data_IF_436874794059
#
_entry.id   IF_436874794059
#
_cell.length_a   1.000
_cell.length_b   1.000
_cell.length_c   1.000
_cell.angle_alpha   90.00
_cell.angle_beta   90.00
_cell.angle_gamma   90.00
#
_symmetry.space_group_name_H-M   'P 1'
#
loop_
_entity.id
_entity.type
_entity.pdbx_description
1 polymer ?
2 polymer ?
3 non-polymer ?
4 water ?
#
# COMPACT_ATOMS: atom_id res chain seq x y z
N UNK A 1 10.88 -10.39 -1.06
CA UNK A 1 9.46 -10.43 -1.51
C UNK A 1 8.55 -10.78 -0.35
N UNK A 2 8.96 -10.34 0.85
CA UNK A 2 8.24 -10.62 2.09
C UNK A 2 6.96 -9.80 2.23
N UNK A 3 5.82 -10.43 2.00
CA UNK A 3 4.54 -9.75 2.14
C UNK A 3 3.54 -10.63 2.87
N UNK A 4 2.55 -9.99 3.48
CA UNK A 4 1.52 -10.71 4.20
C UNK A 4 0.16 -10.27 3.70
N UNK A 5 -0.58 -11.20 3.10
CA UNK A 5 -1.91 -10.89 2.58
C UNK A 5 -2.95 -11.38 3.57
N UNK A 6 -3.87 -10.50 3.97
CA UNK A 6 -4.88 -10.87 4.93
C UNK A 6 -6.26 -11.04 4.32
N UNK A 7 -7.07 -11.92 4.93
CA UNK A 7 -8.42 -12.19 4.48
C UNK A 7 -9.30 -10.94 4.53
N UNK A 8 -10.42 -10.96 3.83
CA UNK A 8 -11.31 -9.80 3.79
C UNK A 8 -12.08 -9.53 5.07
N UNK A 9 -12.38 -8.26 5.31
CA UNK A 9 -13.13 -7.84 6.49
C UNK A 9 -14.51 -8.46 6.48
N UNK A 10 -14.98 -8.87 7.65
CA UNK A 10 -16.28 -9.50 7.74
C UNK A 10 -16.96 -9.23 9.08
N UNK A 11 -18.26 -9.47 9.13
CA UNK A 11 -19.04 -9.26 10.33
C UNK A 11 -19.47 -10.62 10.89
N UNK A 12 -19.59 -10.69 12.20
CA UNK A 12 -19.99 -11.93 12.85
C UNK A 12 -20.98 -11.62 13.96
N UNK A 13 -21.99 -12.47 14.10
CA UNK A 13 -23.00 -12.28 15.12
C UNK A 13 -22.55 -12.91 16.43
N UNK A 14 -22.69 -12.14 17.50
CA UNK A 14 -22.29 -12.58 18.84
C UNK A 14 -22.47 -14.08 19.07
N UNK A 15 -21.44 -14.71 19.62
CA UNK A 15 -21.49 -16.13 19.90
C UNK A 15 -21.00 -16.99 18.74
N UNK A 16 -20.95 -16.40 17.56
CA UNK A 16 -20.52 -17.11 16.35
C UNK A 16 -19.07 -17.57 16.45
N UNK A 17 -18.48 -17.84 15.29
CA UNK A 17 -17.10 -18.29 15.21
C UNK A 17 -16.43 -17.57 14.05
N UNK A 18 -15.19 -17.15 14.25
CA UNK A 18 -14.46 -16.44 13.22
C UNK A 18 -13.08 -17.02 12.97
N UNK A 19 -12.70 -17.07 11.70
CA UNK A 19 -11.41 -17.57 11.31
C UNK A 19 -10.82 -16.53 10.35
N UNK A 20 -9.66 -16.00 10.71
CA UNK A 20 -8.99 -14.98 9.91
C UNK A 20 -7.75 -15.59 9.28
N UNK A 21 -7.43 -15.14 8.07
CA UNK A 21 -6.26 -15.65 7.37
C UNK A 21 -5.20 -14.61 7.09
N UNK A 22 -3.95 -15.00 7.28
CA UNK A 22 -2.78 -14.17 7.01
C UNK A 22 -1.89 -15.10 6.20
N UNK A 23 -1.67 -14.76 4.93
CA UNK A 23 -0.85 -15.61 4.07
C UNK A 23 0.53 -15.05 3.82
N UNK A 24 1.53 -15.86 4.15
CA UNK A 24 2.91 -15.49 3.97
C UNK A 24 3.24 -15.57 2.49
N UNK A 25 4.27 -14.85 2.09
CA UNK A 25 4.68 -14.89 0.69
C UNK A 25 5.35 -16.25 0.52
N UNK A 26 5.06 -16.90 -0.59
CA UNK A 26 5.61 -18.21 -0.92
C UNK A 26 6.99 -18.55 -0.38
N UNK A 27 8.00 -17.76 -0.73
CA UNK A 27 9.37 -17.99 -0.28
C UNK A 27 9.54 -18.02 1.23
N UNK A 28 8.57 -17.50 1.96
CA UNK A 28 8.65 -17.47 3.42
C UNK A 28 7.47 -18.19 4.07
N UNK A 29 7.04 -19.28 3.45
CA UNK A 29 5.92 -20.06 3.94
C UNK A 29 6.14 -20.71 5.31
N UNK A 30 7.38 -20.84 5.74
CA UNK A 30 7.69 -21.46 7.03
C UNK A 30 7.96 -20.45 8.15
N UNK A 31 7.68 -19.18 7.89
CA UNK A 31 7.92 -18.13 8.89
C UNK A 31 6.92 -18.09 10.05
N UNK A 32 7.38 -17.58 11.18
CA UNK A 32 6.53 -17.43 12.36
C UNK A 32 5.99 -15.99 12.34
N UNK A 33 4.67 -15.83 12.45
CA UNK A 33 4.08 -14.50 12.45
C UNK A 33 3.54 -14.13 13.82
N UNK A 34 3.18 -12.85 13.98
CA UNK A 34 2.62 -12.35 15.22
C UNK A 34 1.27 -11.74 14.87
N UNK A 35 0.29 -11.91 15.76
CA UNK A 35 -1.04 -11.34 15.55
C UNK A 35 -1.24 -10.18 16.52
N UNK A 36 -1.84 -9.11 16.00
CA UNK A 36 -2.13 -7.94 16.80
C UNK A 36 -3.58 -7.55 16.64
N UNK A 37 -4.19 -7.10 17.73
CA UNK A 37 -5.57 -6.70 17.74
C UNK A 37 -5.68 -5.23 18.09
N UNK A 38 -6.45 -4.48 17.32
CA UNK A 38 -6.63 -3.08 17.64
C UNK A 38 -8.09 -2.68 17.64
N UNK A 39 -8.60 -2.41 18.84
CA UNK A 39 -9.98 -1.99 19.00
C UNK A 39 -10.01 -0.50 18.67
N UNK A 40 -11.18 0.01 18.26
CA UNK A 40 -11.36 1.42 17.91
C UNK A 40 -10.69 2.43 18.85
N UNK A 41 -9.89 3.31 18.26
CA UNK A 41 -9.17 4.36 18.99
C UNK A 41 -8.21 3.90 20.07
N UNK A 42 -7.92 2.61 20.13
CA UNK A 42 -7.00 2.13 21.16
C UNK A 42 -5.71 1.62 20.53
N UNK A 43 -4.65 1.48 21.34
CA UNK A 43 -3.36 0.99 20.86
C UNK A 43 -3.43 -0.47 20.44
N UNK A 44 -2.59 -0.87 19.48
CA UNK A 44 -2.61 -2.27 19.06
C UNK A 44 -2.23 -3.08 20.28
N UNK A 45 -2.66 -4.34 20.32
CA UNK A 45 -2.33 -5.21 21.44
C UNK A 45 -1.82 -6.53 20.91
N UNK A 46 -0.75 -7.02 21.53
CA UNK A 46 -0.17 -8.29 21.13
C UNK A 46 -1.13 -9.46 21.42
N UNK A 47 -1.49 -10.22 20.39
CA UNK A 47 -2.38 -11.36 20.58
C UNK A 47 -1.63 -12.68 20.68
N UNK A 48 -0.89 -13.05 19.64
CA UNK A 48 -0.13 -14.29 19.68
C UNK A 48 0.98 -14.39 18.65
N UNK A 49 1.84 -15.38 18.89
CA UNK A 49 2.96 -15.72 18.02
C UNK A 49 2.51 -17.06 17.46
N UNK A 50 2.55 -17.21 16.14
CA UNK A 50 2.09 -18.44 15.50
C UNK A 50 3.12 -19.03 14.54
N UNK A 51 3.60 -20.24 14.85
CA UNK A 51 4.60 -20.93 14.05
C UNK A 51 4.05 -21.73 12.87
N UNK A 52 4.96 -22.24 12.05
CA UNK A 52 4.56 -23.01 10.85
C UNK A 52 3.75 -24.27 11.15
N UNK A 53 3.95 -24.85 12.32
CA UNK A 53 3.22 -26.05 12.68
C UNK A 53 1.93 -25.71 13.40
N UNK A 54 1.58 -24.42 13.41
CA UNK A 54 0.34 -24.01 14.06
C UNK A 54 0.44 -23.87 15.56
N UNK A 55 1.60 -24.20 16.13
CA UNK A 55 1.74 -24.07 17.58
C UNK A 55 1.85 -22.58 17.86
N UNK A 56 1.43 -22.17 19.05
CA UNK A 56 1.44 -20.75 19.36
C UNK A 56 1.38 -20.48 20.85
N UNK A 57 1.63 -19.22 21.20
CA UNK A 57 1.56 -18.76 22.58
C UNK A 57 0.87 -17.40 22.50
N UNK A 58 -0.14 -17.18 23.34
CA UNK A 58 -0.87 -15.92 23.30
C UNK A 58 -0.33 -14.90 24.29
N UNK A 59 -0.77 -13.65 24.13
CA UNK A 59 -0.34 -12.61 25.01
C UNK A 59 -1.16 -12.59 26.28
N UNK A 60 -0.80 -11.73 27.22
CA UNK A 60 -1.54 -11.62 28.46
C UNK A 60 -2.88 -10.95 28.22
N UNK A 61 -3.90 -11.41 28.94
CA UNK A 61 -5.23 -10.84 28.79
C UNK A 61 -5.94 -11.35 27.55
N UNK A 62 -5.43 -12.42 26.96
CA UNK A 62 -6.05 -12.97 25.78
C UNK A 62 -6.94 -14.18 26.15
N UNK A 63 -8.22 -14.10 25.83
CA UNK A 63 -9.20 -15.17 26.13
C UNK A 63 -8.87 -16.48 25.41
N UNK A 64 -9.19 -17.61 26.04
CA UNK A 64 -8.94 -18.92 25.46
C UNK A 64 -9.78 -19.14 24.20
N UNK A 65 -10.61 -18.14 23.88
CA UNK A 65 -11.48 -18.21 22.70
C UNK A 65 -10.67 -17.90 21.44
N UNK A 66 -9.43 -17.47 21.65
CA UNK A 66 -8.53 -17.13 20.55
C UNK A 66 -7.52 -18.24 20.38
N UNK A 67 -7.45 -18.82 19.19
CA UNK A 67 -6.49 -19.89 18.93
C UNK A 67 -5.90 -19.70 17.54
N UNK A 68 -4.82 -20.41 17.27
CA UNK A 68 -4.19 -20.29 15.96
C UNK A 68 -3.85 -21.65 15.38
N UNK A 69 -3.72 -21.69 14.07
CA UNK A 69 -3.39 -22.93 13.37
C UNK A 69 -2.71 -22.52 12.08
N UNK A 70 -2.12 -23.48 11.38
CA UNK A 70 -1.44 -23.18 10.13
C UNK A 70 -1.76 -24.21 9.05
N UNK A 71 -1.51 -23.80 7.80
CA UNK A 71 -1.73 -24.64 6.64
C UNK A 71 -0.85 -24.09 5.54
N UNK A 72 0.40 -24.53 5.51
CA UNK A 72 1.33 -24.05 4.51
C UNK A 72 1.74 -22.63 4.79
N UNK A 73 1.47 -21.74 3.85
CA UNK A 73 1.81 -20.33 3.97
C UNK A 73 0.73 -19.58 4.74
N UNK A 74 -0.37 -20.27 5.02
CA UNK A 74 -1.47 -19.68 5.76
C UNK A 74 -1.23 -19.73 7.26
N UNK A 75 -1.69 -18.69 7.94
CA UNK A 75 -1.60 -18.57 9.39
C UNK A 75 -3.00 -18.14 9.75
N UNK A 76 -3.63 -18.85 10.67
CA UNK A 76 -4.99 -18.53 11.05
C UNK A 76 -5.20 -18.11 12.48
N UNK A 77 -6.04 -17.10 12.66
CA UNK A 77 -6.41 -16.64 13.99
C UNK A 77 -7.89 -17.01 14.09
N UNK A 78 -8.22 -17.90 15.02
CA UNK A 78 -9.60 -18.33 15.20
C UNK A 78 -10.23 -17.72 16.44
N UNK A 79 -11.35 -17.05 16.26
CA UNK A 79 -12.05 -16.43 17.36
C UNK A 79 -13.33 -17.23 17.59
N UNK A 80 -13.39 -17.86 18.76
CA UNK A 80 -14.53 -18.68 19.15
C UNK A 80 -15.49 -17.91 20.06
N UNK A 81 -16.79 -18.12 19.86
CA UNK A 81 -17.82 -17.47 20.66
C UNK A 81 -17.55 -15.97 20.69
N UNK A 82 -17.73 -15.34 19.54
CA UNK A 82 -17.50 -13.91 19.37
C UNK A 82 -18.23 -12.99 20.32
N UNK A 83 -17.45 -12.16 21.01
CA UNK A 83 -17.97 -11.20 21.97
C UNK A 83 -17.93 -9.80 21.39
N UNK A 84 -18.53 -8.82 22.07
CA UNK A 84 -18.53 -7.44 21.58
C UNK A 84 -17.11 -6.90 21.50
N UNK A 85 -16.37 -7.07 22.59
CA UNK A 85 -14.99 -6.63 22.72
C UNK A 85 -14.07 -7.13 21.60
N UNK A 86 -14.53 -8.11 20.85
CA UNK A 86 -13.74 -8.67 19.75
C UNK A 86 -13.74 -7.84 18.49
N UNK A 87 -14.64 -6.88 18.41
CA UNK A 87 -14.70 -6.03 17.24
C UNK A 87 -13.41 -5.23 17.21
N UNK A 88 -12.64 -5.43 16.15
CA UNK A 88 -11.37 -4.75 16.00
C UNK A 88 -10.78 -5.06 14.63
N UNK A 89 -9.59 -4.54 14.39
CA UNK A 89 -8.87 -4.81 13.16
C UNK A 89 -7.79 -5.75 13.63
N UNK A 90 -7.56 -6.82 12.89
CA UNK A 90 -6.53 -7.78 13.27
C UNK A 90 -5.44 -7.70 12.25
N UNK A 91 -4.24 -7.42 12.71
CA UNK A 91 -3.10 -7.29 11.82
C UNK A 91 -2.04 -8.30 12.18
N UNK A 92 -1.44 -8.90 11.16
CA UNK A 92 -0.38 -9.86 11.40
C UNK A 92 0.92 -9.19 10.98
N UNK A 93 2.01 -9.61 11.61
CA UNK A 93 3.30 -9.05 11.27
C UNK A 93 4.36 -10.15 11.32
N UNK A 94 5.43 -9.96 10.56
CA UNK A 94 6.50 -10.92 10.52
C UNK A 94 7.85 -10.20 10.46
N UNK A 95 8.78 -10.65 11.28
CA UNK A 95 10.11 -10.07 11.31
C UNK A 95 11.08 -10.93 10.53
N UNK A 96 12.26 -10.39 10.24
CA UNK A 96 13.25 -11.14 9.48
C UNK A 96 14.53 -10.33 9.30
N UNK A 97 15.67 -11.00 9.33
CA UNK A 97 16.97 -10.33 9.15
C UNK A 97 17.48 -10.67 7.76
N UNK A 98 16.97 -9.95 6.76
CA UNK A 98 17.35 -10.19 5.38
C UNK A 98 18.85 -10.03 5.11
N UNK A 99 19.30 -8.80 4.84
CA UNK A 99 20.70 -8.56 4.57
C UNK A 99 21.37 -8.03 5.82
N UNK A 100 21.43 -8.91 6.81
CA UNK A 100 22.04 -8.60 8.10
C UNK A 100 21.33 -7.42 8.74
N UNK A 101 20.17 -7.07 8.20
CA UNK A 101 19.43 -5.95 8.73
C UNK A 101 17.97 -6.27 8.99
N UNK A 102 17.50 -5.77 10.14
CA UNK A 102 16.12 -5.96 10.54
C UNK A 102 15.12 -5.58 9.47
N UNK A 103 14.01 -6.29 9.48
CA UNK A 103 12.92 -6.05 8.56
C UNK A 103 11.70 -6.53 9.31
N UNK A 104 10.57 -5.87 9.08
CA UNK A 104 9.33 -6.26 9.72
C UNK A 104 8.20 -5.78 8.84
N UNK A 105 7.39 -6.70 8.36
CA UNK A 105 6.28 -6.37 7.50
C UNK A 105 4.97 -6.65 8.20
N UNK A 106 4.00 -5.75 8.03
CA UNK A 106 2.69 -5.92 8.61
C UNK A 106 1.75 -6.21 7.45
N UNK A 107 0.58 -6.76 7.76
CA UNK A 107 -0.39 -7.03 6.73
C UNK A 107 -1.32 -5.83 6.66
N UNK A 108 -2.23 -5.80 5.70
CA UNK A 108 -3.15 -4.69 5.59
C UNK A 108 -4.15 -4.64 6.73
N UNK A 109 -4.23 -5.72 7.49
CA UNK A 109 -5.18 -5.77 8.59
C UNK A 109 -6.54 -6.21 8.12
N UNK A 110 -7.30 -6.83 9.01
CA UNK A 110 -8.64 -7.32 8.70
C UNK A 110 -9.57 -6.80 9.79
N UNK A 111 -10.65 -6.13 9.39
CA UNK A 111 -11.58 -5.61 10.38
C UNK A 111 -12.73 -6.55 10.64
N UNK A 112 -12.90 -6.91 11.92
CA UNK A 112 -13.95 -7.78 12.35
C UNK A 112 -15.03 -6.97 13.03
N UNK A 113 -16.23 -7.01 12.46
CA UNK A 113 -17.37 -6.28 13.03
C UNK A 113 -18.35 -7.29 13.61
N UNK A 114 -18.96 -6.94 14.75
CA UNK A 114 -19.90 -7.85 15.38
C UNK A 114 -21.34 -7.43 15.14
N UNK B 1 2.98 -3.81 36.49
CA UNK B 1 2.32 -3.56 35.18
C UNK B 1 3.09 -2.57 34.31
N UNK B 2 3.29 -2.94 33.05
CA UNK B 2 4.01 -2.11 32.10
C UNK B 2 3.24 -0.91 31.60
N UNK B 3 3.90 0.25 31.60
CA UNK B 3 3.33 1.49 31.12
C UNK B 3 4.31 2.24 30.22
N UNK B 4 3.82 2.63 29.05
CA UNK B 4 4.62 3.38 28.08
C UNK B 4 3.83 4.63 27.73
N UNK B 5 4.47 5.79 27.86
CA UNK B 5 3.79 7.05 27.59
C UNK B 5 4.53 7.95 26.58
N UNK B 6 3.94 8.12 25.39
CA UNK B 6 4.57 8.96 24.36
C UNK B 6 4.21 10.43 24.52
N UNK B 7 5.06 11.29 23.99
CA UNK B 7 4.83 12.74 24.04
C UNK B 7 5.66 13.39 22.93
N UNK B 8 5.28 14.60 22.55
CA UNK B 8 6.06 15.32 21.55
C UNK B 8 5.44 15.56 20.20
N UNK B 9 4.32 14.91 19.93
CA UNK B 9 3.67 15.11 18.65
C UNK B 9 2.99 16.46 18.52
N UNK B 10 2.42 16.70 17.34
CA UNK B 10 1.75 17.96 17.12
C UNK B 10 1.69 18.25 15.64
N UNK B 11 1.25 19.46 15.29
CA UNK B 11 1.16 19.88 13.91
C UNK B 11 2.48 20.50 13.51
N UNK B 12 3.10 19.94 12.48
CA UNK B 12 4.39 20.43 11.98
C UNK B 12 4.37 20.64 10.46
N UNK B 13 5.51 21.11 9.93
CA UNK B 13 5.68 21.37 8.52
C UNK B 13 6.68 20.45 7.89
N UNK B 14 6.58 20.25 6.56
CA UNK B 14 7.53 19.39 5.86
C UNK B 14 8.89 20.12 5.98
N UNK B 15 9.97 19.37 6.11
CA UNK B 15 11.28 19.97 6.21
C UNK B 15 11.74 20.18 7.64
N UNK B 16 10.80 20.34 8.56
CA UNK B 16 11.16 20.56 9.95
C UNK B 16 11.66 19.33 10.67
N UNK B 17 11.88 19.49 11.97
CA UNK B 17 12.35 18.41 12.82
C UNK B 17 11.44 18.36 14.03
N UNK B 18 11.45 17.21 14.69
CA UNK B 18 10.61 17.00 15.85
C UNK B 18 11.22 15.85 16.64
N UNK B 19 11.14 15.92 17.96
CA UNK B 19 11.68 14.83 18.76
C UNK B 19 10.60 14.29 19.67
N UNK B 20 10.37 12.99 19.59
CA UNK B 20 9.34 12.35 20.40
C UNK B 20 9.98 11.66 21.59
N UNK B 21 9.24 11.55 22.68
CA UNK B 21 9.74 10.90 23.89
C UNK B 21 8.72 9.85 24.30
N UNK B 22 9.18 8.87 25.06
CA UNK B 22 8.30 7.84 25.56
C UNK B 22 8.80 7.51 26.96
N UNK B 23 7.97 7.81 27.94
CA UNK B 23 8.29 7.55 29.35
C UNK B 23 7.85 6.14 29.72
N UNK B 24 8.79 5.36 30.24
CA UNK B 24 8.52 3.99 30.61
C UNK B 24 8.55 3.77 32.12
N UNK B 25 7.79 2.78 32.57
CA UNK B 25 7.72 2.41 33.98
C UNK B 25 7.07 1.02 34.09
N UNK B 26 7.12 0.44 35.27
CA UNK B 26 6.53 -0.88 35.46
C UNK B 26 7.46 -2.02 35.07
N UNK B 27 8.70 -1.70 34.73
CA UNK B 27 9.65 -2.74 34.35
C UNK B 27 11.07 -2.19 34.30
N UNK B 28 12.06 -3.09 34.25
CA UNK B 28 13.45 -2.64 34.17
C UNK B 28 13.76 -2.27 32.72
N UNK B 29 13.71 -0.96 32.46
CA UNK B 29 13.94 -0.39 31.14
C UNK B 29 15.17 -0.92 30.43
N UNK B 30 16.31 -0.89 31.10
CA UNK B 30 17.58 -1.34 30.53
C UNK B 30 17.66 -2.80 30.11
N UNK B 31 16.71 -3.62 30.54
CA UNK B 31 16.76 -5.04 30.18
C UNK B 31 15.94 -5.40 28.94
N UNK B 32 15.45 -4.41 28.20
CA UNK B 32 14.65 -4.70 27.02
C UNK B 32 14.89 -3.87 25.76
N UNK B 33 14.57 -4.49 24.63
CA UNK B 33 14.67 -3.84 23.34
C UNK B 33 13.47 -2.90 23.27
N UNK B 34 13.66 -1.72 22.68
CA UNK B 34 12.56 -0.77 22.55
C UNK B 34 12.40 -0.48 21.06
N UNK B 35 11.18 -0.15 20.65
CA UNK B 35 10.90 0.11 19.25
C UNK B 35 9.96 1.28 19.08
N UNK B 36 9.85 1.72 17.83
CA UNK B 36 8.91 2.78 17.47
C UNK B 36 8.18 2.19 16.27
N UNK B 37 6.85 2.25 16.31
CA UNK B 37 5.99 1.77 15.22
C UNK B 37 4.97 2.86 14.95
N UNK B 38 4.68 3.15 13.69
CA UNK B 38 3.70 4.19 13.39
C UNK B 38 2.49 3.65 12.62
N UNK B 39 1.38 4.36 12.72
CA UNK B 39 0.18 3.97 11.99
C UNK B 39 -0.28 5.18 11.22
N UNK B 40 -0.26 5.05 9.89
CA UNK B 40 -0.66 6.14 9.02
C UNK B 40 -2.16 6.33 9.03
N UNK B 41 -2.63 7.44 8.45
CA UNK B 41 -4.08 7.72 8.42
C UNK B 41 -4.91 6.59 7.78
N UNK B 42 -4.31 5.85 6.89
CA UNK B 42 -5.03 4.75 6.24
C UNK B 42 -5.06 3.49 7.08
N UNK B 43 -4.53 3.59 8.29
CA UNK B 43 -4.53 2.47 9.23
C UNK B 43 -3.38 1.48 9.13
N UNK B 44 -2.50 1.66 8.15
CA UNK B 44 -1.38 0.74 7.98
C UNK B 44 -0.30 0.88 9.08
N UNK B 45 0.14 -0.25 9.62
CA UNK B 45 1.18 -0.24 10.64
C UNK B 45 2.55 -0.32 9.96
N UNK B 46 3.54 0.35 10.53
CA UNK B 46 4.86 0.39 9.91
C UNK B 46 5.92 0.46 11.00
N UNK B 47 6.83 -0.52 11.01
CA UNK B 47 7.90 -0.51 12.00
C UNK B 47 8.84 0.60 11.58
N UNK B 48 9.24 1.42 12.55
CA UNK B 48 10.07 2.58 12.28
C UNK B 48 11.50 2.57 12.80
N UNK B 49 11.73 1.94 13.95
CA UNK B 49 13.09 1.90 14.50
C UNK B 49 13.18 0.93 15.66
N UNK B 50 14.39 0.43 15.89
CA UNK B 50 14.65 -0.53 16.97
C UNK B 50 15.96 -0.16 17.64
N UNK B 51 16.04 -0.34 18.96
CA UNK B 51 17.26 -0.07 19.71
C UNK B 51 17.46 -1.15 20.78
N UNK B 52 18.69 -1.61 20.94
CA UNK B 52 18.97 -2.64 21.93
C UNK B 52 18.97 -2.12 23.38
N UNK B 53 19.02 -3.05 24.33
CA UNK B 53 19.01 -2.76 25.77
C UNK B 53 19.83 -1.54 26.21
N UNK B 54 21.13 -1.54 25.88
CA UNK B 54 21.99 -0.44 26.28
C UNK B 54 22.25 0.59 25.20
N UNK B 55 21.44 0.55 24.14
CA UNK B 55 21.58 1.50 23.05
C UNK B 55 22.70 1.21 22.07
N UNK B 56 23.34 0.05 22.23
CA UNK B 56 24.46 -0.32 21.37
C UNK B 56 24.19 -0.61 19.89
N UNK B 57 22.96 -1.00 19.57
CA UNK B 57 22.58 -1.30 18.19
C UNK B 57 21.26 -0.66 17.83
N UNK B 58 21.17 -0.11 16.63
CA UNK B 58 19.94 0.52 16.15
C UNK B 58 19.75 0.09 14.71
N UNK B 59 18.48 -0.08 14.31
CA UNK B 59 18.14 -0.49 12.96
C UNK B 59 16.90 0.28 12.52
N UNK B 60 16.80 0.55 11.23
CA UNK B 60 15.68 1.30 10.67
C UNK B 60 15.33 0.75 9.29
N UNK B 61 14.09 1.01 8.83
CA UNK B 61 13.60 0.58 7.51
C UNK B 61 14.28 1.59 6.58
N UNK B 62 14.54 1.24 5.33
CA UNK B 62 15.19 2.19 4.42
C UNK B 62 14.37 3.45 4.21
N UNK B 63 13.12 3.43 4.63
CA UNK B 63 12.24 4.59 4.47
C UNK B 63 12.58 5.76 5.41
N UNK B 64 13.21 5.46 6.54
CA UNK B 64 13.54 6.51 7.50
C UNK B 64 15.00 6.48 7.92
N UNK B 65 15.74 5.48 7.46
CA UNK B 65 17.15 5.30 7.82
C UNK B 65 18.03 6.54 7.93
N UNK B 66 18.01 7.43 6.93
CA UNK B 66 18.85 8.60 7.04
C UNK B 66 18.18 9.83 7.64
N UNK B 67 16.96 9.68 8.17
CA UNK B 67 16.24 10.82 8.74
C UNK B 67 15.83 10.69 10.20
N UNK B 68 15.56 9.47 10.66
CA UNK B 68 15.15 9.26 12.03
C UNK B 68 16.30 8.72 12.86
N UNK B 69 16.30 9.04 14.14
CA UNK B 69 17.32 8.54 15.04
C UNK B 69 16.65 8.08 16.32
N UNK B 70 16.83 6.82 16.66
CA UNK B 70 16.24 6.30 17.88
C UNK B 70 17.32 6.30 18.94
N UNK B 71 16.98 6.73 20.14
CA UNK B 71 17.95 6.75 21.23
C UNK B 71 17.24 6.48 22.55
N UNK B 72 18.02 6.24 23.60
CA UNK B 72 17.44 5.98 24.91
C UNK B 72 18.38 6.44 26.02
N UNK B 73 17.77 6.82 27.13
CA UNK B 73 18.50 7.25 28.31
C UNK B 73 17.94 6.35 29.40
N UNK B 74 18.65 5.26 29.66
CA UNK B 74 18.23 4.28 30.64
C UNK B 74 18.09 4.84 32.05
N UNK B 75 18.88 5.84 32.39
CA UNK B 75 18.81 6.44 33.71
C UNK B 75 17.49 7.19 33.90
N UNK B 76 16.92 7.67 32.80
CA UNK B 76 15.64 8.38 32.86
C UNK B 76 14.47 7.50 32.44
N UNK B 77 14.78 6.27 32.04
CA UNK B 77 13.76 5.33 31.60
C UNK B 77 12.99 5.93 30.44
N UNK B 78 13.70 6.58 29.52
CA UNK B 78 13.02 7.21 28.41
C UNK B 78 13.58 6.83 27.03
N UNK B 79 12.67 6.65 26.09
CA UNK B 79 13.02 6.30 24.71
C UNK B 79 12.76 7.55 23.87
N UNK B 80 13.57 7.78 22.86
CA UNK B 80 13.39 8.96 22.01
C UNK B 80 13.41 8.63 20.53
N UNK B 81 12.81 9.51 19.73
CA UNK B 81 12.82 9.38 18.29
C UNK B 81 13.03 10.76 17.70
N UNK B 82 14.23 11.02 17.18
CA UNK B 82 14.53 12.30 16.57
C UNK B 82 14.14 12.19 15.11
N UNK B 83 13.24 13.08 14.68
CA UNK B 83 12.75 13.09 13.31
C UNK B 83 13.25 14.35 12.61
N UNK B 84 13.90 14.21 11.47
CA UNK B 84 14.38 15.37 10.73
C UNK B 84 13.89 15.33 9.30
N UNK B 85 13.94 16.49 8.63
CA UNK B 85 13.48 16.62 7.25
C UNK B 85 12.11 15.97 7.07
N UNK B 86 11.19 16.34 7.95
CA UNK B 86 9.85 15.81 7.93
C UNK B 86 9.19 15.82 6.54
N UNK B 87 8.52 14.72 6.23
CA UNK B 87 7.81 14.55 4.96
C UNK B 87 6.32 14.36 5.25
N UNK B 88 5.48 14.67 4.27
CA UNK B 88 4.05 14.49 4.47
C UNK B 88 3.80 13.03 4.83
N UNK B 89 4.62 12.15 4.25
CA UNK B 89 4.49 10.71 4.50
C UNK B 89 4.78 10.35 5.96
N UNK B 90 5.29 11.29 6.76
CA UNK B 90 5.56 10.98 8.16
C UNK B 90 4.32 11.17 9.04
N UNK B 91 3.23 11.65 8.46
CA UNK B 91 1.99 11.85 9.22
C UNK B 91 1.47 10.50 9.71
N UNK B 92 1.33 10.37 11.03
CA UNK B 92 0.85 9.13 11.62
C UNK B 92 0.80 9.21 13.13
N UNK B 93 0.33 8.11 13.72
CA UNK B 93 0.28 7.96 15.17
C UNK B 93 1.56 7.20 15.47
N UNK B 94 2.42 7.72 16.35
CA UNK B 94 3.65 7.03 16.70
C UNK B 94 3.54 6.34 18.06
N UNK B 95 3.84 5.04 18.08
CA UNK B 95 3.79 4.25 19.30
C UNK B 95 5.17 3.71 19.70
N UNK B 96 5.46 3.63 20.99
CA UNK B 96 6.71 2.97 21.40
C UNK B 96 6.23 1.59 21.83
N UNK B 97 7.07 0.58 21.61
CA UNK B 97 6.72 -0.77 21.95
C UNK B 97 7.94 -1.40 22.63
N UNK B 98 7.67 -2.32 23.55
CA UNK B 98 8.70 -3.04 24.28
C UNK B 98 8.57 -4.49 23.88
N UNK B 99 9.71 -5.15 23.72
CA UNK B 99 9.66 -6.56 23.35
C UNK B 99 9.65 -7.47 24.55
N UNK B 100 9.48 -8.76 24.27
CA UNK B 100 9.49 -9.79 25.29
C UNK B 100 9.96 -11.04 24.56
N UNK B 101 11.17 -11.46 24.85
CA UNK B 101 11.71 -12.63 24.19
C UNK B 101 11.83 -12.41 22.69
N UNK B 102 11.26 -13.33 21.91
CA UNK B 102 11.31 -13.25 20.46
C UNK B 102 10.16 -12.41 19.88
N UNK B 103 9.24 -12.00 20.75
CA UNK B 103 8.11 -11.19 20.32
C UNK B 103 8.53 -9.73 20.26
N UNK B 104 8.43 -9.13 19.08
CA UNK B 104 8.81 -7.75 18.90
C UNK B 104 8.01 -6.74 19.71
N UNK B 105 6.73 -6.60 19.38
CA UNK B 105 5.87 -5.63 20.04
C UNK B 105 4.90 -6.22 21.06
N UNK B 106 5.44 -6.65 22.19
CA UNK B 106 4.64 -7.24 23.26
C UNK B 106 3.86 -6.19 24.05
N UNK B 107 4.41 -4.98 24.14
CA UNK B 107 3.76 -3.89 24.87
C UNK B 107 3.83 -2.57 24.11
N UNK B 108 2.68 -1.90 23.99
CA UNK B 108 2.60 -0.64 23.27
C UNK B 108 2.23 0.53 24.18
N UNK B 109 2.56 1.73 23.73
CA UNK B 109 2.23 2.93 24.47
C UNK B 109 0.85 3.40 24.04
N UNK B 110 0.51 4.65 24.33
CA UNK B 110 -0.79 5.19 23.95
C UNK B 110 -0.76 5.86 22.58
N UNK B 111 0.44 6.23 22.13
CA UNK B 111 0.58 6.87 20.84
C UNK B 111 0.48 8.38 20.86
N UNK B 112 1.29 9.03 20.02
CA UNK B 112 1.26 10.48 19.90
C UNK B 112 1.20 10.74 18.40
N UNK B 113 0.33 11.65 18.01
CA UNK B 113 0.13 11.93 16.60
C UNK B 113 1.02 13.03 16.04
N UNK B 114 1.70 12.73 14.94
CA UNK B 114 2.52 13.73 14.28
C UNK B 114 1.79 14.04 12.98
N UNK B 115 1.35 15.28 12.80
CA UNK B 115 0.65 15.66 11.58
C UNK B 115 1.52 16.63 10.78
N UNK B 116 1.95 16.20 9.61
CA UNK B 116 2.79 17.03 8.76
C UNK B 116 1.90 17.59 7.66
N UNK B 117 1.75 18.91 7.59
CA UNK B 117 0.87 19.44 6.59
C UNK B 117 1.40 20.21 5.41
N UNK B 118 0.96 19.75 4.24
CA UNK B 118 1.27 20.33 2.95
C UNK B 118 0.37 19.54 2.03
N UNK C 1 4.44 -9.45 -27.73
CA UNK C 1 3.45 -10.55 -27.57
C UNK C 1 2.80 -10.53 -26.19
N UNK C 2 3.28 -9.64 -25.32
CA UNK C 2 2.71 -9.51 -23.99
C UNK C 2 1.30 -8.97 -24.21
N UNK C 3 0.29 -9.79 -23.93
CA UNK C 3 -1.08 -9.36 -24.13
C UNK C 3 -2.04 -9.85 -23.04
N UNK C 4 -2.83 -8.90 -22.53
CA UNK C 4 -3.82 -9.19 -21.51
C UNK C 4 -5.18 -9.29 -22.16
N UNK C 5 -5.93 -10.32 -21.78
CA UNK C 5 -7.27 -10.51 -22.33
C UNK C 5 -8.21 -10.53 -21.13
N UNK C 6 -9.31 -9.79 -21.23
CA UNK C 6 -10.27 -9.67 -20.14
C UNK C 6 -11.64 -10.29 -20.40
N UNK C 7 -12.19 -10.99 -19.41
CA UNK C 7 -13.51 -11.60 -19.59
C UNK C 7 -14.46 -10.56 -20.15
N UNK C 8 -15.60 -11.02 -20.65
CA UNK C 8 -16.54 -10.11 -21.28
C UNK C 8 -17.50 -9.27 -20.44
N UNK C 9 -18.07 -8.29 -21.12
CA UNK C 9 -19.01 -7.32 -20.58
C UNK C 9 -20.19 -8.02 -19.91
N UNK C 10 -20.19 -8.02 -18.57
CA UNK C 10 -21.24 -8.69 -17.81
C UNK C 10 -22.05 -7.79 -16.88
N UNK C 11 -23.17 -8.33 -16.38
CA UNK C 11 -24.07 -7.60 -15.48
C UNK C 11 -24.39 -8.44 -14.24
N UNK C 12 -24.67 -7.75 -13.13
CA UNK C 12 -25.00 -8.43 -11.87
C UNK C 12 -26.14 -7.71 -11.14
N UNK C 13 -26.47 -8.23 -9.95
CA UNK C 13 -27.52 -7.65 -9.11
C UNK C 13 -26.86 -7.14 -7.83
N UNK C 14 -27.65 -6.57 -6.93
CA UNK C 14 -27.10 -6.02 -5.69
C UNK C 14 -26.92 -7.09 -4.61
N UNK C 15 -25.91 -6.89 -3.76
CA UNK C 15 -25.62 -7.84 -2.70
C UNK C 15 -24.91 -9.02 -3.32
N UNK C 16 -25.00 -9.08 -4.64
CA UNK C 16 -24.40 -10.14 -5.44
C UNK C 16 -22.88 -10.13 -5.39
N UNK C 17 -22.31 -11.20 -5.93
CA UNK C 17 -20.87 -11.36 -5.97
C UNK C 17 -20.44 -11.38 -7.44
N UNK C 18 -19.24 -10.88 -7.71
CA UNK C 18 -18.72 -10.85 -9.07
C UNK C 18 -17.24 -11.17 -9.09
N UNK C 19 -16.83 -11.95 -10.09
CA UNK C 19 -15.44 -12.34 -10.24
C UNK C 19 -15.02 -12.03 -11.66
N UNK C 20 -14.08 -11.10 -11.82
CA UNK C 20 -13.59 -10.73 -13.14
C UNK C 20 -12.29 -11.48 -13.40
N UNK C 21 -12.05 -11.82 -14.67
CA UNK C 21 -10.85 -12.54 -15.04
C UNK C 21 -10.01 -11.84 -16.09
N UNK C 22 -8.70 -11.78 -15.83
CA UNK C 22 -7.74 -11.17 -16.73
C UNK C 22 -6.70 -12.27 -16.94
N UNK C 23 -6.45 -12.63 -18.19
CA UNK C 23 -5.48 -13.68 -18.48
C UNK C 23 -4.27 -13.16 -19.25
N UNK C 24 -3.09 -13.52 -18.75
CA UNK C 24 -1.83 -13.12 -19.36
C UNK C 24 -1.54 -13.95 -20.60
N UNK C 25 -0.58 -13.49 -21.40
CA UNK C 25 -0.18 -14.24 -22.57
C UNK C 25 0.51 -15.46 -21.97
N UNK C 26 0.66 -16.53 -22.74
CA UNK C 26 1.30 -17.74 -22.25
C UNK C 26 2.66 -17.46 -21.60
N UNK C 27 3.59 -17.00 -22.42
CA UNK C 27 4.95 -16.69 -22.01
C UNK C 27 5.06 -15.79 -20.77
N UNK C 28 4.04 -14.99 -20.51
CA UNK C 28 4.08 -14.07 -19.37
C UNK C 28 3.13 -14.45 -18.23
N UNK C 29 2.83 -15.73 -18.12
CA UNK C 29 1.92 -16.23 -17.09
C UNK C 29 2.37 -16.02 -15.65
N UNK C 30 3.67 -15.79 -15.44
CA UNK C 30 4.22 -15.61 -14.10
C UNK C 30 4.16 -14.17 -13.54
N UNK C 31 3.82 -13.20 -14.38
CA UNK C 31 3.75 -11.78 -13.99
C UNK C 31 2.71 -11.35 -12.95
N UNK C 32 3.06 -10.27 -12.24
CA UNK C 32 2.20 -9.65 -11.24
C UNK C 32 1.48 -8.53 -12.01
N UNK C 33 0.16 -8.54 -11.99
CA UNK C 33 -0.59 -7.51 -12.70
C UNK C 33 -1.29 -6.52 -11.77
N UNK C 34 -1.92 -5.53 -12.38
CA UNK C 34 -2.65 -4.49 -11.66
C UNK C 34 -4.09 -4.39 -12.12
N UNK C 35 -5.00 -4.12 -11.19
CA UNK C 35 -6.42 -3.97 -11.50
C UNK C 35 -6.85 -2.53 -11.27
N UNK C 36 -7.50 -1.95 -12.28
CA UNK C 36 -7.98 -0.57 -12.18
C UNK C 36 -9.48 -0.47 -12.41
N UNK C 37 -10.09 0.53 -11.80
CA UNK C 37 -11.53 0.76 -11.95
C UNK C 37 -11.77 2.17 -12.40
N UNK C 38 -12.67 2.34 -13.37
CA UNK C 38 -13.01 3.68 -13.84
C UNK C 38 -14.52 3.85 -13.97
N UNK C 39 -15.07 4.72 -13.14
CA UNK C 39 -16.49 5.00 -13.15
C UNK C 39 -16.73 6.11 -14.17
N UNK C 40 -17.96 6.28 -14.63
CA UNK C 40 -18.31 7.31 -15.61
C UNK C 40 -17.83 8.72 -15.26
N UNK C 41 -17.10 9.32 -16.19
CA UNK C 41 -16.57 10.68 -16.03
C UNK C 41 -15.55 10.85 -14.93
N UNK C 42 -15.02 9.74 -14.42
CA UNK C 42 -14.02 9.80 -13.36
C UNK C 42 -12.70 9.24 -13.85
N UNK C 43 -11.60 9.61 -13.18
CA UNK C 43 -10.27 9.11 -13.55
C UNK C 43 -10.17 7.64 -13.17
N UNK C 44 -9.23 6.90 -13.75
CA UNK C 44 -9.17 5.49 -13.35
C UNK C 44 -8.69 5.45 -11.90
N UNK C 45 -9.18 4.46 -11.15
CA UNK C 45 -8.79 4.30 -9.75
C UNK C 45 -8.04 2.98 -9.56
N UNK C 46 -6.92 3.05 -8.85
CA UNK C 46 -6.10 1.88 -8.58
C UNK C 46 -6.83 0.98 -7.59
N UNK C 47 -7.13 -0.24 -8.04
CA UNK C 47 -7.82 -1.21 -7.20
C UNK C 47 -6.85 -2.10 -6.42
N UNK C 48 -5.93 -2.76 -7.12
CA UNK C 48 -4.99 -3.64 -6.44
C UNK C 48 -3.91 -4.23 -7.35
N UNK C 49 -2.87 -4.78 -6.72
CA UNK C 49 -1.77 -5.43 -7.41
C UNK C 49 -1.90 -6.92 -7.07
N UNK C 50 -1.99 -7.76 -8.10
CA UNK C 50 -2.16 -9.19 -7.90
C UNK C 50 -0.99 -10.03 -8.42
N UNK C 51 -0.38 -10.80 -7.54
CA UNK C 51 0.75 -11.66 -7.89
C UNK C 51 0.29 -13.07 -8.29
N UNK C 52 1.22 -13.84 -8.83
CA UNK C 52 0.95 -15.20 -9.29
C UNK C 52 0.49 -16.17 -8.20
N UNK C 53 1.03 -16.02 -6.99
CA UNK C 53 0.65 -16.91 -5.90
C UNK C 53 -0.59 -16.42 -5.16
N UNK C 54 -1.28 -15.45 -5.74
CA UNK C 54 -2.48 -14.93 -5.11
C UNK C 54 -2.27 -13.74 -4.18
N UNK C 55 -1.02 -13.49 -3.79
CA UNK C 55 -0.70 -12.36 -2.92
C UNK C 55 -1.17 -11.07 -3.56
N UNK C 56 -1.79 -10.19 -2.76
CA UNK C 56 -2.29 -8.94 -3.29
C UNK C 56 -2.54 -7.88 -2.22
N UNK C 57 -2.42 -6.63 -2.61
CA UNK C 57 -2.66 -5.51 -1.71
C UNK C 57 -3.50 -4.48 -2.45
N UNK C 58 -4.50 -3.93 -1.76
CA UNK C 58 -5.38 -2.94 -2.37
C UNK C 58 -4.90 -1.51 -2.16
N UNK C 59 -5.45 -0.59 -2.94
CA UNK C 59 -5.05 0.80 -2.84
C UNK C 59 -5.93 1.60 -1.88
N UNK C 60 -5.57 2.85 -1.67
CA UNK C 60 -6.32 3.73 -0.78
C UNK C 60 -7.78 3.86 -1.20
N UNK C 61 -8.67 3.74 -0.23
CA UNK C 61 -10.09 3.87 -0.51
C UNK C 61 -10.74 2.73 -1.26
N UNK C 62 -10.18 1.53 -1.16
CA UNK C 62 -10.76 0.38 -1.83
C UNK C 62 -11.53 -0.43 -0.80
N UNK C 63 -12.81 -0.74 -1.08
CA UNK C 63 -13.64 -1.54 -0.16
C UNK C 63 -13.06 -2.94 -0.02
N UNK C 64 -13.01 -3.45 1.20
CA UNK C 64 -12.47 -4.78 1.44
C UNK C 64 -13.27 -5.87 0.73
N UNK C 65 -14.39 -5.49 0.13
CA UNK C 65 -15.21 -6.44 -0.62
C UNK C 65 -14.56 -6.63 -1.99
N UNK C 66 -13.30 -6.23 -2.07
CA UNK C 66 -12.51 -6.33 -3.29
C UNK C 66 -11.31 -7.22 -2.96
N UNK C 67 -11.27 -8.41 -3.56
CA UNK C 67 -10.18 -9.35 -3.31
C UNK C 67 -9.66 -9.97 -4.60
N UNK C 68 -8.44 -10.49 -4.55
CA UNK C 68 -7.86 -11.10 -5.74
C UNK C 68 -7.37 -12.52 -5.55
N UNK C 69 -7.34 -13.27 -6.64
CA UNK C 69 -6.88 -14.66 -6.64
C UNK C 69 -6.13 -14.92 -7.94
N UNK C 70 -5.32 -15.97 -7.98
CA UNK C 70 -4.57 -16.29 -9.19
C UNK C 70 -4.62 -17.77 -9.53
N UNK C 71 -4.63 -18.08 -10.82
CA UNK C 71 -4.68 -19.46 -11.28
C UNK C 71 -3.86 -19.67 -12.55
N UNK C 72 -2.55 -19.78 -12.39
CA UNK C 72 -1.66 -19.99 -13.52
C UNK C 72 -1.36 -18.71 -14.29
N UNK C 73 -2.10 -18.50 -15.36
CA UNK C 73 -1.93 -17.31 -16.19
C UNK C 73 -3.05 -16.33 -15.85
N UNK C 74 -4.04 -16.84 -15.13
CA UNK C 74 -5.19 -16.05 -14.74
C UNK C 74 -5.04 -15.33 -13.40
N UNK C 75 -5.50 -14.09 -13.38
CA UNK C 75 -5.49 -13.25 -12.20
C UNK C 75 -6.96 -12.85 -12.09
N UNK C 76 -7.58 -13.13 -10.95
CA UNK C 76 -8.99 -12.82 -10.77
C UNK C 76 -9.26 -11.68 -9.82
N UNK C 77 -10.42 -11.07 -9.99
CA UNK C 77 -10.85 -9.97 -9.14
C UNK C 77 -12.26 -10.29 -8.67
N UNK C 78 -12.39 -10.56 -7.38
CA UNK C 78 -13.69 -10.86 -6.82
C UNK C 78 -14.19 -9.67 -6.01
N UNK C 79 -15.45 -9.31 -6.24
CA UNK C 79 -16.09 -8.20 -5.57
C UNK C 79 -17.33 -8.74 -4.85
N UNK C 80 -17.28 -8.81 -3.53
CA UNK C 80 -18.42 -9.32 -2.77
C UNK C 80 -19.36 -8.18 -2.39
N UNK C 81 -20.66 -8.47 -2.42
CA UNK C 81 -21.67 -7.48 -2.09
C UNK C 81 -21.57 -6.38 -3.13
N UNK C 82 -22.20 -6.58 -4.28
CA UNK C 82 -22.14 -5.59 -5.34
C UNK C 82 -23.00 -4.38 -5.06
N UNK C 83 -22.34 -3.22 -5.05
CA UNK C 83 -22.98 -1.95 -4.79
C UNK C 83 -23.09 -1.21 -6.12
N UNK C 84 -24.14 -0.37 -6.28
CA UNK C 84 -24.28 0.38 -7.52
C UNK C 84 -23.06 1.24 -7.83
N UNK C 85 -22.21 1.42 -6.83
CA UNK C 85 -20.98 2.20 -6.98
C UNK C 85 -20.00 1.38 -7.80
N UNK C 86 -20.10 0.05 -7.67
CA UNK C 86 -19.21 -0.84 -8.38
C UNK C 86 -19.40 -0.87 -9.88
N UNK C 87 -20.38 -0.12 -10.37
CA UNK C 87 -20.62 -0.08 -11.81
C UNK C 87 -19.48 0.72 -12.44
N UNK C 88 -18.78 0.12 -13.39
CA UNK C 88 -17.66 0.79 -14.04
C UNK C 88 -17.03 -0.08 -15.11
N UNK C 89 -15.89 0.36 -15.60
CA UNK C 89 -15.13 -0.39 -16.58
C UNK C 89 -13.90 -0.82 -15.80
N UNK C 90 -13.65 -2.12 -15.72
CA UNK C 90 -12.50 -2.63 -14.99
C UNK C 90 -11.39 -2.97 -15.97
N UNK C 91 -10.19 -2.44 -15.72
CA UNK C 91 -9.08 -2.70 -16.61
C UNK C 91 -7.88 -3.24 -15.84
N UNK C 92 -7.21 -4.24 -16.41
CA UNK C 92 -6.03 -4.81 -15.77
C UNK C 92 -4.83 -4.44 -16.62
N UNK C 93 -3.70 -4.22 -15.96
CA UNK C 93 -2.49 -3.86 -16.66
C UNK C 93 -1.31 -4.63 -16.13
N UNK C 94 -0.25 -4.69 -16.93
CA UNK C 94 0.95 -5.39 -16.53
C UNK C 94 2.19 -4.70 -17.10
N UNK C 95 3.21 -4.53 -16.26
CA UNK C 95 4.43 -3.89 -16.69
C UNK C 95 5.54 -4.89 -16.93
N UNK C 96 6.55 -4.50 -17.69
CA UNK C 96 7.67 -5.41 -17.96
C UNK C 96 9.02 -4.71 -18.10
N UNK C 97 9.77 -4.69 -17.01
CA UNK C 97 11.11 -4.10 -16.98
C UNK C 97 12.09 -5.24 -16.73
N UNK C 98 12.56 -5.89 -17.80
CA UNK C 98 13.52 -6.97 -17.64
C UNK C 98 14.13 -7.45 -18.97
N UNK C 99 15.42 -7.18 -19.08
CA UNK C 99 16.26 -7.43 -20.25
C UNK C 99 15.96 -6.24 -21.19
N UNK C 100 16.61 -5.12 -20.92
CA UNK C 100 16.59 -3.86 -21.68
C UNK C 100 15.46 -2.90 -22.13
N UNK C 101 14.19 -3.12 -21.85
CA UNK C 101 13.18 -2.14 -22.27
C UNK C 101 11.86 -2.16 -21.50
N UNK C 102 11.46 -0.96 -21.11
CA UNK C 102 10.24 -0.67 -20.34
C UNK C 102 8.97 -0.94 -21.16
N UNK C 103 8.00 -1.63 -20.59
CA UNK C 103 6.75 -1.90 -21.31
C UNK C 103 5.56 -2.04 -20.38
N UNK C 104 4.43 -1.48 -20.79
CA UNK C 104 3.20 -1.59 -20.00
C UNK C 104 2.02 -1.77 -20.94
N UNK C 105 1.29 -2.86 -20.76
CA UNK C 105 0.13 -3.16 -21.59
C UNK C 105 -1.14 -3.09 -20.76
N UNK C 106 -2.21 -2.56 -21.35
CA UNK C 106 -3.49 -2.47 -20.67
C UNK C 106 -4.48 -3.43 -21.31
N UNK C 107 -5.33 -4.04 -20.48
CA UNK C 107 -6.33 -4.95 -21.01
C UNK C 107 -7.30 -4.15 -21.85
N UNK C 108 -8.26 -4.82 -22.47
CA UNK C 108 -9.23 -4.12 -23.31
C UNK C 108 -10.30 -3.47 -22.47
N UNK C 109 -10.35 -3.83 -21.20
CA UNK C 109 -11.35 -3.28 -20.30
C UNK C 109 -12.55 -4.21 -20.20
N UNK C 110 -13.26 -4.11 -19.08
CA UNK C 110 -14.45 -4.92 -18.85
C UNK C 110 -15.50 -4.04 -18.19
N UNK C 111 -16.54 -3.70 -18.94
CA UNK C 111 -17.60 -2.83 -18.43
C UNK C 111 -18.63 -3.58 -17.59
N UNK C 112 -18.73 -3.18 -16.32
CA UNK C 112 -19.67 -3.80 -15.38
C UNK C 112 -20.95 -3.00 -15.22
N UNK C 113 -22.03 -3.55 -15.73
CA UNK C 113 -23.34 -2.92 -15.69
C UNK C 113 -24.19 -3.47 -14.54
N UNK C 114 -24.51 -2.61 -13.58
CA UNK C 114 -25.32 -3.01 -12.42
C UNK C 114 -26.80 -2.82 -12.73
N UNK D 1 -4.50 15.26 1.25
CA UNK D 1 -4.36 13.96 0.52
C UNK D 1 -3.41 14.09 -0.67
N UNK D 2 -3.18 12.98 -1.38
CA UNK D 2 -2.30 12.98 -2.54
C UNK D 2 -3.10 13.62 -3.68
N UNK D 3 -2.58 14.71 -4.23
CA UNK D 3 -3.28 15.39 -5.31
C UNK D 3 -2.43 15.67 -6.55
N UNK D 4 -3.03 15.38 -7.69
CA UNK D 4 -2.40 15.58 -9.00
C UNK D 4 -3.43 16.32 -9.85
N UNK D 5 -3.04 17.49 -10.35
CA UNK D 5 -3.92 18.33 -11.16
C UNK D 5 -3.26 18.69 -12.48
N UNK D 6 -3.72 18.08 -13.58
CA UNK D 6 -3.16 18.36 -14.89
C UNK D 6 -3.74 19.62 -15.48
N UNK D 7 -3.08 20.14 -16.52
CA UNK D 7 -3.52 21.32 -17.22
C UNK D 7 -2.63 21.54 -18.45
N UNK D 8 -3.09 22.38 -19.37
CA UNK D 8 -2.33 22.66 -20.57
C UNK D 8 -2.93 22.09 -21.84
N UNK D 9 -4.00 21.31 -21.69
CA UNK D 9 -4.65 20.70 -22.83
C UNK D 9 -5.48 21.67 -23.66
N UNK D 10 -6.10 21.16 -24.72
CA UNK D 10 -6.92 22.01 -25.57
C UNK D 10 -6.96 21.52 -27.00
N UNK D 11 -7.50 22.34 -27.89
CA UNK D 11 -7.60 21.95 -29.30
C UNK D 11 -6.29 22.29 -29.99
N UNK D 12 -5.72 21.32 -30.69
CA UNK D 12 -4.47 21.51 -31.41
C UNK D 12 -4.53 20.87 -32.81
N UNK D 13 -3.68 21.36 -33.70
CA UNK D 13 -3.63 20.88 -35.07
C UNK D 13 -2.56 19.82 -35.27
N UNK D 14 -2.69 19.02 -36.32
CA UNK D 14 -1.70 17.99 -36.62
C UNK D 14 -0.36 18.67 -36.91
N UNK D 15 0.73 18.03 -36.53
CA UNK D 15 2.03 18.61 -36.74
C UNK D 15 2.35 19.62 -35.63
N UNK D 16 1.32 20.04 -34.90
CA UNK D 16 1.54 21.00 -33.83
C UNK D 16 2.11 20.39 -32.57
N UNK D 17 2.36 21.23 -31.57
CA UNK D 17 2.90 20.75 -30.31
C UNK D 17 2.43 21.58 -29.11
N UNK D 18 2.44 20.96 -27.94
CA UNK D 18 2.04 21.65 -26.72
C UNK D 18 2.67 20.94 -25.52
N UNK D 19 2.67 21.63 -24.38
CA UNK D 19 3.25 21.05 -23.17
C UNK D 19 2.21 20.96 -22.06
N UNK D 20 1.98 19.74 -21.57
CA UNK D 20 1.03 19.54 -20.47
C UNK D 20 1.75 19.73 -19.15
N UNK D 21 0.99 20.12 -18.11
CA UNK D 21 1.55 20.31 -16.79
C UNK D 21 0.76 19.48 -15.79
N UNK D 22 1.38 19.18 -14.66
CA UNK D 22 0.71 18.41 -13.61
C UNK D 22 1.27 18.87 -12.28
N UNK D 23 0.43 19.53 -11.49
CA UNK D 23 0.82 20.03 -10.18
C UNK D 23 0.48 18.99 -9.11
N UNK D 24 1.47 18.61 -8.33
CA UNK D 24 1.29 17.62 -7.28
C UNK D 24 1.41 18.23 -5.89
N UNK D 25 0.79 17.58 -4.92
CA UNK D 25 0.83 17.99 -3.52
C UNK D 25 0.32 16.84 -2.65
N UNK D 26 0.65 16.86 -1.37
CA UNK D 26 0.21 15.81 -0.48
C UNK D 26 1.22 14.69 -0.32
N UNK D 27 2.41 14.86 -0.89
CA UNK D 27 3.47 13.85 -0.79
C UNK D 27 4.79 14.45 -1.24
N UNK D 28 5.90 13.75 -0.97
CA UNK D 28 7.19 14.26 -1.35
C UNK D 28 7.42 13.87 -2.81
N UNK D 29 7.12 14.82 -3.70
CA UNK D 29 7.25 14.67 -5.15
C UNK D 29 8.52 13.95 -5.52
N UNK D 30 9.61 14.53 -5.05
CA UNK D 30 11.00 14.09 -5.22
C UNK D 30 11.24 12.59 -5.09
N UNK D 31 10.48 11.93 -4.23
CA UNK D 31 10.68 10.51 -3.95
C UNK D 31 10.01 9.51 -4.87
N UNK D 32 9.26 9.97 -5.86
CA UNK D 32 8.54 9.02 -6.68
C UNK D 32 8.75 9.06 -8.18
N UNK D 33 8.53 7.89 -8.79
CA UNK D 33 8.58 7.75 -10.23
C UNK D 33 7.22 8.36 -10.63
N UNK D 34 7.21 9.15 -11.71
CA UNK D 34 5.98 9.76 -12.20
C UNK D 34 5.66 9.24 -13.60
N UNK D 35 4.39 9.30 -13.97
CA UNK D 35 3.94 8.78 -15.26
C UNK D 35 2.87 9.63 -15.94
N UNK D 36 2.65 9.32 -17.22
CA UNK D 36 1.60 9.91 -18.02
C UNK D 36 0.93 8.71 -18.66
N UNK D 37 -0.39 8.68 -18.57
CA UNK D 37 -1.19 7.62 -19.16
C UNK D 37 -2.31 8.36 -19.89
N UNK D 38 -2.72 7.88 -21.05
CA UNK D 38 -3.79 8.57 -21.77
C UNK D 38 -4.91 7.60 -22.09
N UNK D 39 -6.10 8.14 -22.32
CA UNK D 39 -7.25 7.33 -22.64
C UNK D 39 -7.89 7.89 -23.90
N UNK D 40 -7.99 7.05 -24.93
CA UNK D 40 -8.57 7.46 -26.20
C UNK D 40 -10.08 7.58 -26.12
N UNK D 41 -10.70 8.26 -27.09
CA UNK D 41 -12.16 8.42 -27.09
C UNK D 41 -12.86 7.05 -26.97
N UNK D 42 -12.20 6.00 -27.46
CA UNK D 42 -12.78 4.67 -27.39
C UNK D 42 -12.70 4.12 -25.96
N UNK D 43 -12.13 4.90 -25.05
CA UNK D 43 -11.98 4.53 -23.64
C UNK D 43 -10.75 3.65 -23.39
N UNK D 44 -9.93 3.46 -24.41
CA UNK D 44 -8.75 2.62 -24.26
C UNK D 44 -7.58 3.31 -23.57
N UNK D 45 -7.06 2.68 -22.52
CA UNK D 45 -5.94 3.22 -21.77
C UNK D 45 -4.62 2.84 -22.41
N UNK D 46 -3.66 3.77 -22.38
CA UNK D 46 -2.35 3.53 -22.95
C UNK D 46 -1.27 4.27 -22.17
N UNK D 47 -0.27 3.53 -21.72
CA UNK D 47 0.83 4.13 -20.97
C UNK D 47 1.63 4.97 -21.97
N UNK D 48 2.02 6.16 -21.56
CA UNK D 48 2.72 7.08 -22.46
C UNK D 48 4.14 7.50 -22.10
N UNK D 49 4.44 7.64 -20.81
CA UNK D 49 5.78 8.07 -20.42
C UNK D 49 6.09 7.77 -18.95
N UNK D 50 7.38 7.61 -18.68
CA UNK D 50 7.88 7.34 -17.33
C UNK D 50 9.11 8.19 -17.07
N UNK D 51 9.27 8.62 -15.81
CA UNK D 51 10.43 9.41 -15.42
C UNK D 51 10.80 9.06 -13.97
N UNK D 52 12.08 8.76 -13.74
CA UNK D 52 12.55 8.41 -12.41
C UNK D 52 12.63 9.64 -11.51
N UNK D 53 12.91 9.40 -10.24
CA UNK D 53 13.00 10.44 -9.21
C UNK D 53 13.72 11.71 -9.62
N UNK D 54 14.99 11.56 -9.97
CA UNK D 54 15.80 12.69 -10.35
C UNK D 54 15.69 13.05 -11.82
N UNK D 55 15.00 12.22 -12.60
CA UNK D 55 14.82 12.49 -14.01
C UNK D 55 15.88 11.90 -14.93
N UNK D 56 16.85 11.20 -14.37
CA UNK D 56 17.92 10.61 -15.16
C UNK D 56 17.49 9.44 -16.03
N UNK D 57 16.32 8.88 -15.77
CA UNK D 57 15.83 7.77 -16.57
C UNK D 57 14.43 8.10 -17.06
N UNK D 58 14.22 8.05 -18.37
CA UNK D 58 12.91 8.30 -18.97
C UNK D 58 12.66 7.20 -19.99
N UNK D 59 11.41 6.74 -20.08
CA UNK D 59 11.05 5.67 -21.02
C UNK D 59 9.70 5.99 -21.67
N UNK D 60 9.50 5.52 -22.89
CA UNK D 60 8.27 5.78 -23.62
C UNK D 60 7.95 4.58 -24.51
N UNK D 61 6.69 4.46 -24.97
CA UNK D 61 6.30 3.35 -25.85
C UNK D 61 6.79 3.73 -27.25
N UNK D 62 6.82 2.79 -28.18
CA UNK D 62 7.27 3.09 -29.54
C UNK D 62 6.37 4.07 -30.27
N UNK D 63 5.12 4.17 -29.85
CA UNK D 63 4.15 5.07 -30.46
C UNK D 63 4.43 6.56 -30.30
N UNK D 64 5.14 6.97 -29.24
CA UNK D 64 5.41 8.38 -29.06
C UNK D 64 6.89 8.68 -28.86
N UNK D 65 7.70 7.63 -28.83
CA UNK D 65 9.13 7.79 -28.64
C UNK D 65 9.68 8.76 -29.69
N UNK D 66 10.53 9.68 -29.27
CA UNK D 66 11.08 10.64 -30.20
C UNK D 66 10.17 11.82 -30.43
N UNK D 67 8.91 11.69 -30.05
CA UNK D 67 7.95 12.79 -30.20
C UNK D 67 7.56 13.44 -28.87
N UNK D 68 7.45 12.64 -27.81
CA UNK D 68 7.08 13.14 -26.49
C UNK D 68 8.28 13.19 -25.56
N UNK D 69 8.27 14.15 -24.65
CA UNK D 69 9.33 14.28 -23.65
C UNK D 69 8.70 14.55 -22.30
N UNK D 70 8.98 13.66 -21.35
CA UNK D 70 8.49 13.79 -19.99
C UNK D 70 9.61 14.44 -19.19
N UNK D 71 9.27 15.41 -18.36
CA UNK D 71 10.27 16.07 -17.53
C UNK D 71 9.64 16.42 -16.20
N UNK D 72 10.44 16.86 -15.25
CA UNK D 72 9.90 17.21 -13.95
C UNK D 72 10.73 18.29 -13.28
N UNK D 73 10.09 19.03 -12.40
CA UNK D 73 10.76 20.07 -11.67
C UNK D 73 10.45 19.75 -10.23
N UNK D 74 11.36 19.03 -9.58
CA UNK D 74 11.17 18.63 -8.20
C UNK D 74 10.96 19.78 -7.23
N UNK D 75 11.56 20.93 -7.55
CA UNK D 75 11.45 22.10 -6.68
C UNK D 75 10.01 22.66 -6.75
N UNK D 76 9.37 22.66 -7.95
CA UNK D 76 8.03 23.17 -8.09
C UNK D 76 6.98 22.09 -7.98
N UNK D 77 7.42 20.87 -7.64
CA UNK D 77 6.48 19.76 -7.54
C UNK D 77 5.59 19.69 -8.79
N UNK D 78 6.21 19.75 -9.96
CA UNK D 78 5.45 19.70 -11.21
C UNK D 78 5.99 18.67 -12.21
N UNK D 79 5.06 17.98 -12.87
CA UNK D 79 5.41 16.98 -13.87
C UNK D 79 4.99 17.58 -15.22
N UNK D 80 5.79 17.34 -16.25
CA UNK D 80 5.49 17.87 -17.59
C UNK D 80 5.54 16.83 -18.70
N UNK D 81 4.78 17.11 -19.77
CA UNK D 81 4.79 16.26 -20.94
C UNK D 81 4.77 17.17 -22.18
N UNK D 82 5.91 17.27 -22.84
CA UNK D 82 6.02 18.08 -24.05
C UNK D 82 5.63 17.17 -25.22
N UNK D 83 4.57 17.54 -25.93
CA UNK D 83 4.10 16.73 -27.05
C UNK D 83 4.44 17.44 -28.35
N UNK D 84 5.14 16.74 -29.25
CA UNK D 84 5.54 17.31 -30.54
C UNK D 84 4.95 16.53 -31.70
N UNK D 85 4.99 17.12 -32.89
CA UNK D 85 4.48 16.50 -34.12
C UNK D 85 3.24 15.68 -33.87
N UNK D 86 2.24 16.32 -33.28
CA UNK D 86 0.99 15.65 -32.95
C UNK D 86 0.28 14.98 -34.10
N UNK D 87 -0.26 13.80 -33.81
CA UNK D 87 -1.00 13.01 -34.78
C UNK D 87 -2.43 12.93 -34.30
N UNK D 88 -3.36 12.71 -35.22
CA UNK D 88 -4.76 12.59 -34.87
C UNK D 88 -4.91 11.48 -33.83
N UNK D 89 -3.97 10.54 -33.85
CA UNK D 89 -3.99 9.41 -32.93
C UNK D 89 -3.70 9.83 -31.49
N UNK D 90 -3.16 11.03 -31.31
CA UNK D 90 -2.82 11.51 -29.98
C UNK D 90 -4.00 12.09 -29.21
N UNK D 91 -5.15 12.22 -29.87
CA UNK D 91 -6.32 12.77 -29.20
C UNK D 91 -6.70 11.87 -28.05
N UNK D 92 -6.79 12.44 -26.86
CA UNK D 92 -7.13 11.63 -25.68
C UNK D 92 -7.16 12.44 -24.40
N UNK D 93 -7.61 11.79 -23.34
CA UNK D 93 -7.61 12.41 -22.02
C UNK D 93 -6.25 12.01 -21.46
N UNK D 94 -5.45 12.98 -21.03
CA UNK D 94 -4.13 12.66 -20.49
C UNK D 94 -4.07 12.79 -18.97
N UNK D 95 -3.57 11.73 -18.32
CA UNK D 95 -3.44 11.67 -16.88
C UNK D 95 -2.00 11.52 -16.41
N UNK D 96 -1.66 12.19 -15.31
CA UNK D 96 -0.35 11.98 -14.72
C UNK D 96 -0.70 11.00 -13.61
N UNK D 97 0.25 10.13 -13.28
CA UNK D 97 0.03 9.15 -12.23
C UNK D 97 1.30 9.05 -11.38
N UNK D 98 1.12 8.62 -10.14
CA UNK D 98 2.24 8.48 -9.22
C UNK D 98 2.33 7.02 -8.80
N UNK D 99 3.54 6.51 -8.74
CA UNK D 99 3.69 5.12 -8.34
C UNK D 99 3.87 4.97 -6.83
N UNK D 100 3.53 3.79 -6.33
CA UNK D 100 3.70 3.48 -4.92
C UNK D 100 4.44 2.15 -4.89
N UNK D 101 5.72 2.19 -4.51
CA UNK D 101 6.51 0.98 -4.47
C UNK D 101 6.66 0.36 -5.85
N UNK D 102 6.17 -0.86 -6.01
CA UNK D 102 6.25 -1.55 -7.29
C UNK D 102 5.00 -1.34 -8.15
N UNK D 103 4.04 -0.59 -7.62
CA UNK D 103 2.82 -0.33 -8.37
C UNK D 103 3.06 0.86 -9.28
N UNK D 104 2.58 0.74 -10.50
CA UNK D 104 2.77 1.80 -11.47
C UNK D 104 1.86 3.01 -11.24
N UNK D 105 0.56 2.79 -11.40
CA UNK D 105 -0.40 3.88 -11.28
C UNK D 105 -1.26 3.81 -10.02
N UNK D 106 -0.66 4.17 -8.90
CA UNK D 106 -1.35 4.16 -7.61
C UNK D 106 -2.29 5.35 -7.50
N UNK D 107 -1.83 6.51 -7.96
CA UNK D 107 -2.62 7.73 -7.92
C UNK D 107 -2.73 8.38 -9.30
N UNK D 108 -3.94 8.78 -9.65
CA UNK D 108 -4.22 9.43 -10.93
C UNK D 108 -4.73 10.84 -10.70
N UNK D 109 -4.40 11.74 -11.64
CA UNK D 109 -4.89 13.11 -11.55
C UNK D 109 -6.31 13.18 -12.10
N UNK D 110 -6.79 14.38 -12.38
CA UNK D 110 -8.14 14.55 -12.91
C UNK D 110 -8.20 14.34 -14.42
N UNK D 111 -7.07 14.55 -15.08
CA UNK D 111 -7.00 14.38 -16.52
C UNK D 111 -7.21 15.68 -17.27
N UNK D 112 -6.56 15.82 -18.43
CA UNK D 112 -6.71 17.01 -19.26
C UNK D 112 -6.81 16.53 -20.70
N UNK D 113 -7.82 17.01 -21.42
CA UNK D 113 -8.05 16.58 -22.79
C UNK D 113 -7.24 17.29 -23.87
N UNK D 114 -6.61 16.51 -24.71
CA UNK D 114 -5.87 17.05 -25.85
C UNK D 114 -6.65 16.59 -27.08
N UNK D 115 -7.06 17.55 -27.89
CA UNK D 115 -7.83 17.25 -29.10
C UNK D 115 -7.05 17.70 -30.32
N UNK D 116 -6.64 16.75 -31.15
CA UNK D 116 -5.91 17.06 -32.37
C UNK D 116 -6.91 16.86 -33.48
N UNK D 117 -7.34 17.93 -34.14
CA UNK D 117 -8.34 17.71 -35.16
C UNK D 117 -7.94 17.70 -36.61
N UNK D 118 -8.36 16.60 -37.20
CA UNK D 118 -8.17 16.23 -38.59
C UNK D 118 -9.17 15.09 -38.63
X LIG E 1 23.74 -3.02 24.12
X LIG E 1 23.58 -3.52 22.75
X LIG E 1 25.02 -3.55 24.68
X LIG E 1 23.81 -1.54 24.15
X LIG E 1 22.59 -3.48 24.95
X LIG F 1 -2.25 12.63 20.67
X LIG F 1 -1.81 11.43 19.88
X LIG F 1 -1.31 12.82 21.81
X LIG F 1 -2.29 13.82 19.82
X LIG F 1 -3.61 12.37 21.22
X LIG G 1 15.60 11.77 1.68
X LIG G 1 16.48 11.21 0.58
X LIG G 1 16.25 11.53 3.01
X LIG G 1 15.42 13.25 1.49
X LIG G 1 14.29 11.08 1.63
#
# INVERSE_FOLDING_TARGET
QLVLTQSSSASFSLGASAKLTCTLSSQHSTYTIEWYQQQPLKPPKYVMELKKDGSHSTGDGIPDRFSGSSSGADRYLSISNIQPEDEAIYICGVGDTIKEQFVYVFGGGTKVTVLG
QVQLQESGGGLVQPGGSLKLSCAASGFTFRDYYMYWVRQTPEKRLEWVAFISNGGGSTYYPDTVKGRFTISRDNAKNTLYLQMSRLKSEDTAMYYCARGRGYVWFAYWGQGTTVTVSS
QLVLTQSSSASFSLGASAKLTCTLSSQHSTYTIEWYQQQPLKPPKYVMELKKDGSHSTGDGIPDRFSGSSSGADRYLSISNIQPEDEAIYICGVGDTIKEQFVYVFGGGTKVTVLG
QVQLQESGGGLVQPGGSLKLSCAASGFTFRDYYMYWVRQTPEKRLEWVAFISNGGGSTYYPDTVKGRFTISRDNAKNTLYLQMSRLKSEDTAMYYCARGRGYVWFAYWGQGTTVTVSS
SO4 S O1 O2 O3 O4
SO4 S O1 O2 O3 O4
SO4 S O1 O2 O3 O4
#
